data_IF_162740363877
#
_entry.id   IF_162740363877
#
_cell.length_a   1.000
_cell.length_b   1.000
_cell.length_c   1.000
_cell.angle_alpha   90.00
_cell.angle_beta   90.00
_cell.angle_gamma   90.00
#
_symmetry.space_group_name_H-M   'P 1'
#
loop_
_entity.id
_entity.type
_entity.pdbx_description
1 polymer ?
#
# COMPACT_ATOMS: atom_id res chain seq x y z
N UNK A 1 11.72 -36.89 9.41
CA UNK A 1 10.80 -35.67 8.40
C UNK A 1 11.39 -34.95 9.50
N UNK A 2 12.04 -33.70 9.25
CA UNK A 2 11.83 -32.72 9.70
C UNK A 2 10.40 -31.79 9.42
N UNK A 3 9.05 -31.76 10.33
CA UNK A 3 8.13 -30.78 10.24
C UNK A 3 8.78 -29.14 10.47
N UNK A 4 9.22 -28.46 9.14
CA UNK A 4 9.09 -26.95 9.51
C UNK A 4 8.06 -26.39 9.53
N UNK A 5 8.18 -26.40 10.50
CA UNK A 5 6.68 -25.73 11.08
C UNK A 5 6.48 -24.34 10.45
N UNK A 6 5.42 -24.54 9.29
CA UNK A 6 4.61 -23.44 8.65
C UNK A 6 4.12 -22.37 9.57
N UNK A 7 4.32 -22.33 10.89
CA UNK A 7 3.41 -21.03 11.85
C UNK A 7 4.78 -20.30 12.07
N UNK A 8 4.10 -18.97 12.11
CA UNK A 8 4.70 -17.67 12.31
C UNK A 8 5.08 -17.64 13.57
N UNK A 9 6.72 -17.22 13.40
CA UNK A 9 7.69 -17.18 15.28
C UNK A 9 7.78 -15.88 15.57
N UNK A 10 7.92 -15.74 16.82
CA UNK A 10 7.90 -14.34 17.42
C UNK A 10 9.20 -13.52 16.42
N UNK A 11 10.27 -13.68 15.76
CA UNK A 11 11.25 -13.26 15.07
C UNK A 11 10.22 -12.38 13.59
N UNK A 12 9.72 -13.51 13.72
CA UNK A 12 8.46 -13.39 11.72
C UNK A 12 7.82 -11.88 12.65
N UNK A 13 7.30 -12.01 13.39
CA UNK A 13 6.42 -11.23 13.70
C UNK A 13 6.46 -9.76 14.30
N UNK A 14 8.12 -9.69 14.89
CA UNK A 14 8.80 -8.61 14.87
C UNK A 14 9.29 -7.87 13.88
N UNK A 15 9.56 -8.42 12.60
CA UNK A 15 9.68 -8.19 11.42
C UNK A 15 9.19 -7.48 10.45
N UNK A 16 8.03 -7.58 10.65
CA UNK A 16 6.20 -7.50 10.30
C UNK A 16 6.34 -6.21 10.92
N UNK A 17 6.35 -6.40 12.23
CA UNK A 17 5.76 -4.99 12.71
C UNK A 17 6.68 -3.82 12.81
N UNK A 18 8.25 -3.88 12.19
CA UNK A 18 9.34 -2.90 12.20
C UNK A 18 8.97 -2.50 11.01
N UNK A 19 9.18 -3.54 9.82
CA UNK A 19 8.68 -2.89 8.43
C UNK A 19 7.17 -2.44 8.18
N UNK A 20 6.01 -2.78 8.47
CA UNK A 20 4.88 -1.80 8.60
C UNK A 20 5.12 -0.44 9.67
N UNK A 21 5.84 -0.26 10.47
CA UNK A 21 6.58 0.84 10.90
C UNK A 21 7.49 1.81 9.90
N UNK A 22 8.59 1.28 9.95
CA UNK A 22 8.82 2.00 8.05
C UNK A 22 8.52 2.52 7.44
N UNK A 23 7.01 1.14 6.82
CA UNK A 23 6.43 1.91 5.55
C UNK A 23 5.29 2.80 5.51
N UNK A 24 4.64 2.42 7.01
CA UNK A 24 3.61 3.63 7.41
C UNK A 24 4.37 5.00 7.92
N UNK A 25 5.46 5.18 8.44
CA UNK A 25 5.90 6.69 8.50
C UNK A 25 6.36 6.82 7.49
N UNK A 26 6.87 6.54 6.07
CA UNK A 26 7.35 6.67 4.74
C UNK A 26 5.80 7.24 3.74
N UNK A 27 4.93 6.21 3.68
CA UNK A 27 3.25 6.47 3.80
C UNK A 27 3.15 7.79 4.46
N UNK A 28 2.87 7.89 5.45
CA UNK A 28 2.80 9.19 6.10
C UNK A 28 2.73 10.25 5.61
N UNK A 29 4.57 10.68 5.30
CA UNK A 29 5.12 11.54 4.95
C UNK A 29 4.99 11.89 3.23
N UNK A 30 4.78 10.81 2.68
CA UNK A 30 4.04 11.04 1.27
C UNK A 30 3.36 11.61 1.03
N UNK A 31 1.68 11.35 2.27
CA UNK A 31 0.59 11.60 2.22
C UNK A 31 0.53 13.10 2.36
N UNK A 32 1.62 13.73 3.53
CA UNK A 32 1.50 15.00 3.52
C UNK A 32 1.85 16.14 2.55
N UNK A 33 2.18 15.46 1.39
CA UNK A 33 1.88 15.84 -0.13
C UNK A 33 0.75 16.14 -0.54
N UNK A 34 -0.30 15.56 -0.12
CA UNK A 34 -1.94 15.75 -0.42
C UNK A 34 -3.02 17.13 -0.13
N UNK A 35 -2.29 17.53 0.91
CA UNK A 35 -2.34 19.08 1.15
C UNK A 35 -2.24 20.07 -0.26
N UNK A 36 -1.88 19.46 -0.91
CA UNK A 36 -1.91 20.63 -2.56
C UNK A 36 -3.13 19.51 -3.13
N UNK A 37 -4.24 20.12 -3.62
CA UNK A 37 -5.30 19.44 -4.18
C UNK A 37 -4.77 18.93 -5.76
N UNK A 38 -3.91 18.99 -6.66
CA UNK A 38 -3.44 18.40 -7.84
C UNK A 38 -2.43 17.49 -7.06
N UNK A 39 -1.39 17.00 -5.93
CA UNK A 39 -1.02 15.98 -5.69
C UNK A 39 -1.87 15.06 -5.21
N UNK A 40 -3.26 15.11 -4.92
CA UNK A 40 -4.03 13.85 -4.62
C UNK A 40 -3.86 12.85 -5.41
N UNK A 41 -4.33 13.16 -7.04
CA UNK A 41 -3.94 11.92 -7.61
C UNK A 41 -2.98 11.52 -8.22
N UNK A 42 -1.70 12.40 -8.20
CA UNK A 42 -0.58 12.02 -7.94
C UNK A 42 0.13 11.40 -7.00
N UNK A 43 -0.64 11.44 -5.47
CA UNK A 43 -0.41 10.20 -4.22
C UNK A 43 -0.79 9.27 -4.43
N UNK A 44 -1.53 8.89 -6.06
CA UNK A 44 -1.64 7.64 -6.17
C UNK A 44 -0.69 7.06 -6.47
N UNK A 45 0.27 7.73 -7.21
CA UNK A 45 1.11 7.13 -8.05
C UNK A 45 2.52 7.22 -6.88
N UNK A 46 3.09 8.54 -6.49
CA UNK A 46 3.86 8.67 -5.66
C UNK A 46 3.90 7.87 -4.59
N UNK A 47 2.89 8.01 -3.73
CA UNK A 47 2.66 6.64 -2.31
C UNK A 47 3.45 5.78 -2.48
N UNK A 48 2.94 4.27 -3.75
CA UNK A 48 3.42 3.49 -4.10
C UNK A 48 4.76 3.22 -4.72
N UNK A 49 5.22 4.36 -5.04
CA UNK A 49 6.36 3.91 -5.41
C UNK A 49 7.40 4.44 -4.28
N UNK A 50 7.28 5.56 -3.07
CA UNK A 50 8.53 6.13 -2.07
C UNK A 50 7.73 4.38 -1.27
N UNK A 51 6.85 3.87 -1.03
CA UNK A 51 6.42 2.92 -0.46
C UNK A 51 7.16 1.29 -0.95
N UNK A 52 7.29 1.21 -1.98
CA UNK A 52 7.60 0.24 -2.87
C UNK A 52 9.07 -0.23 -2.54
N UNK A 53 10.01 0.67 -2.01
CA UNK A 53 11.21 0.24 -1.95
C UNK A 53 11.53 -0.27 -0.08
N UNK A 54 10.92 -0.10 0.88
CA UNK A 54 10.60 -0.51 1.86
C UNK A 54 9.59 -1.88 2.27
N UNK A 55 8.79 -2.36 1.13
CA UNK A 55 7.91 -3.01 0.65
C UNK A 55 9.01 -3.90 0.12
N UNK A 56 9.82 -3.59 -1.03
CA UNK A 56 10.52 -4.86 -1.46
C UNK A 56 11.79 -5.47 -0.93
N UNK A 57 12.36 -4.39 0.65
CA UNK A 57 13.30 -4.71 1.36
C UNK A 57 12.36 -6.02 2.56
N UNK A 58 11.13 -5.70 2.77
CA UNK A 58 10.08 -6.44 3.36
C UNK A 58 10.11 -7.57 2.75
N UNK A 59 9.94 -7.90 1.74
CA UNK A 59 9.90 -8.70 1.00
C UNK A 59 10.62 -9.97 0.68
N UNK A 60 11.85 -9.35 0.80
CA UNK A 60 13.30 -10.50 0.91
C UNK A 60 13.81 -11.23 2.39
N UNK A 61 12.86 -10.66 3.75
CA UNK A 61 12.64 -11.10 4.49
C UNK A 61 11.26 -12.10 4.64
N UNK A 62 10.55 -11.93 3.99
CA UNK A 62 9.64 -12.71 3.71
C UNK A 62 9.56 -14.03 3.17
N UNK A 63 9.44 -14.95 4.22
CA UNK A 63 9.32 -16.58 4.01
C UNK A 63 8.25 -17.42 3.83
N UNK A 64 7.49 -16.38 4.53
CA UNK A 64 5.91 -17.44 5.14
C UNK A 64 4.82 -16.65 4.83
N UNK A 65 3.50 -17.65 4.67
CA UNK A 65 2.55 -16.53 4.41
C UNK A 65 1.56 -16.35 5.48
N UNK A 66 1.11 -14.95 5.77
CA UNK A 66 0.62 -14.11 6.68
C UNK A 66 1.32 -12.88 7.05
N UNK A 67 2.67 -13.06 6.51
CA UNK A 67 3.41 -11.92 7.14
C UNK A 67 2.46 -11.04 6.42
N UNK A 68 2.70 -10.45 5.15
CA UNK A 68 1.89 -9.75 4.06
C UNK A 68 0.24 -9.12 5.06
N UNK A 69 -0.51 -10.05 4.84
CA UNK A 69 -1.54 -10.12 5.15
C UNK A 69 -1.56 -9.05 6.47
N UNK A 70 -0.73 -9.46 7.67
CA UNK A 70 -0.57 -9.09 8.64
C UNK A 70 -0.15 -7.64 8.67
N UNK A 71 0.55 -7.36 7.55
CA UNK A 71 0.71 -5.50 8.01
C UNK A 71 -0.26 -4.87 6.89
N UNK A 72 -1.31 -5.70 6.43
CA UNK A 72 -2.63 -5.61 5.57
C UNK A 72 -3.14 -4.80 6.77
N UNK A 73 -3.29 -5.89 7.48
CA UNK A 73 -4.25 -5.50 8.83
C UNK A 73 -3.55 -4.31 9.86
N UNK A 74 -2.44 -4.49 10.58
CA UNK A 74 -1.79 -3.32 10.72
C UNK A 74 -2.08 -2.01 10.01
N UNK A 75 -1.69 -2.08 9.25
CA UNK A 75 -2.15 -0.71 8.40
C UNK A 75 -3.62 -0.14 8.31
N UNK A 76 -4.27 -0.99 8.15
CA UNK A 76 -6.23 -1.06 7.79
C UNK A 76 -6.78 -0.49 9.49
N UNK A 77 -5.90 -1.46 10.86
CA UNK A 77 -6.08 -0.52 12.06
C UNK A 77 -5.77 0.71 12.46
N UNK A 78 -4.53 0.85 11.95
CA UNK A 78 -3.89 1.85 12.70
C UNK A 78 -4.84 2.84 11.72
N UNK A 79 -4.34 3.63 10.54
CA UNK A 79 -5.50 4.14 9.56
C UNK A 79 -6.61 4.37 10.46
N UNK A 80 -7.82 3.38 10.68
CA UNK A 80 -9.07 2.98 10.94
C UNK A 80 -8.97 4.25 12.37
N UNK A 81 -7.76 3.72 13.55
CA UNK A 81 -7.47 4.81 14.31
C UNK A 81 -7.41 6.44 14.32
N UNK A 82 -6.62 6.56 13.23
CA UNK A 82 -6.39 7.87 12.75
C UNK A 82 -7.79 8.37 12.61
N UNK A 83 -8.83 7.65 11.74
CA UNK A 83 -10.28 8.03 11.60
C UNK A 83 -10.15 7.96 10.10
N UNK A 84 -9.15 7.31 9.84
CA UNK A 84 -9.44 7.48 7.76
C UNK A 84 -10.57 6.36 7.36
N UNK A 85 -11.33 5.86 8.45
CA UNK A 85 -12.71 5.22 7.34
C UNK A 85 -12.43 3.15 7.50
N UNK A 86 -13.43 3.06 8.03
CA UNK A 86 -13.25 1.28 7.85
C UNK A 86 -13.46 0.72 6.97
N UNK A 87 -13.06 1.28 5.38
CA UNK A 87 -13.13 0.98 3.93
C UNK A 87 -11.79 0.97 3.81
N UNK A 88 -10.66 1.39 4.43
CA UNK A 88 -9.24 1.40 4.68
C UNK A 88 -9.08 0.41 4.91
N UNK A 89 -9.13 0.14 6.21
CA UNK A 89 -9.19 -1.58 7.03
C UNK A 89 -9.58 -2.45 6.34
N UNK A 90 -11.09 -2.40 5.23
CA UNK A 90 -11.16 -3.30 4.88
C UNK A 90 -10.58 -3.59 3.37
N UNK A 91 -10.20 -2.46 2.53
CA UNK A 91 -9.06 -2.65 1.47
C UNK A 91 -7.37 -3.32 1.62
N UNK A 92 -7.13 -2.77 3.30
CA UNK A 92 -5.70 -3.30 3.65
C UNK A 92 -5.98 -4.99 3.75
N UNK A 93 -6.88 -5.22 4.73
CA UNK A 93 -7.05 -6.60 5.00
C UNK A 93 -7.51 -7.63 2.90
N UNK A 94 -8.04 -6.98 2.63
CA UNK A 94 -8.76 -7.83 1.34
C UNK A 94 -6.93 -7.80 0.83
N UNK A 95 -6.40 -6.62 0.19
CA UNK A 95 -5.83 -6.62 -0.75
C UNK A 95 -4.19 -7.14 0.46
N UNK A 96 -4.19 -7.03 1.03
CA UNK A 96 -3.08 -7.65 1.96
C UNK A 96 -3.38 -9.03 2.26
N UNK A 97 -4.29 -9.96 2.29
CA UNK A 97 -4.58 -11.64 1.74
C UNK A 97 -4.01 -11.79 0.09
N UNK A 98 -4.92 -11.14 -0.43
CA UNK A 98 -4.17 -11.19 -2.18
C UNK A 98 -3.14 -11.18 -2.58
N UNK A 99 -2.12 -10.45 -1.39
CA UNK A 99 -0.89 -10.07 -2.11
C UNK A 99 -0.20 -11.20 -1.45
N UNK A 100 -0.49 -11.65 -0.33
CA UNK A 100 -0.09 -12.99 0.32
C UNK A 100 -0.65 -14.23 -0.47
N UNK A 101 -1.04 -14.13 -1.15
CA UNK A 101 -1.25 -15.25 -1.86
C UNK A 101 -0.83 -15.62 -2.99
N UNK A 102 -0.70 -14.43 -4.15
CA UNK A 102 0.06 -14.19 -5.07
C UNK A 102 2.20 -14.25 -4.59
N UNK A 103 2.50 -13.79 -3.46
CA UNK A 103 3.66 -14.22 -3.16
C UNK A 103 3.95 -15.82 -2.36
N UNK A 104 3.00 -16.76 -2.13
CA UNK A 104 2.90 -18.03 -1.70
C UNK A 104 2.82 -18.62 -3.29
N UNK A 105 2.12 -18.35 -4.09
CA UNK A 105 2.00 -18.99 -5.55
C UNK A 105 3.39 -19.13 -5.81
N UNK A 106 4.27 -17.84 -6.24
CA UNK A 106 5.31 -17.51 -6.65
C UNK A 106 6.45 -18.00 -5.25
N UNK A 107 6.35 -19.05 -4.42
CA UNK A 107 6.97 -19.76 -3.70
C UNK A 107 8.10 -18.47 -2.64
N UNK A 108 7.87 -17.62 -2.66
CA UNK A 108 8.73 -16.02 -1.97
C UNK A 108 10.05 -16.39 -3.06
N UNK A 109 10.51 -16.60 -4.53
CA UNK A 109 11.42 -16.77 -4.90
C UNK A 109 10.53 -15.84 -6.67
N UNK A 110 10.08 -15.97 -6.20
CA UNK A 110 9.58 -15.53 -8.37
C UNK A 110 8.95 -14.34 -8.39
N UNK A 111 10.80 -13.59 -8.65
CA UNK A 111 10.48 -11.91 -9.16
C UNK A 111 9.11 -11.15 -9.74
N UNK A 112 8.30 -11.95 -10.75
CA UNK A 112 7.52 -12.10 -11.82
C UNK A 112 6.12 -11.67 -10.21
N UNK A 113 5.72 -12.88 -9.34
CA UNK A 113 4.91 -13.06 -8.00
C UNK A 113 5.18 -11.94 -7.22
N UNK A 114 6.31 -11.42 -6.83
CA UNK A 114 6.86 -10.54 -6.18
C UNK A 114 6.45 -9.13 -6.54
N UNK A 115 6.52 -8.56 -7.96
CA UNK A 115 6.30 -7.58 -8.81
C UNK A 115 4.39 -7.68 -8.32
N UNK A 116 4.05 -8.31 -9.13
CA UNK A 116 2.75 -8.66 -9.02
C UNK A 116 1.92 -8.55 -7.25
N UNK A 117 2.39 -8.66 -6.53
CA UNK A 117 1.99 -8.86 -4.63
C UNK A 117 2.25 -7.53 -4.83
N UNK A 118 3.47 -6.55 -5.08
CA UNK A 118 3.22 -4.90 -4.53
C UNK A 118 2.66 -4.45 -5.06
N UNK A 119 1.70 -4.67 -6.56
CA UNK A 119 1.33 -3.71 -6.97
C UNK A 119 -0.09 -4.20 -6.72
N UNK A 120 -0.68 -5.48 -5.98
CA UNK A 120 -1.92 -5.58 -5.82
C UNK A 120 -1.79 -5.09 -3.93
N UNK A 121 -0.80 -5.31 -3.45
CA UNK A 121 -0.56 -4.62 -1.99
C UNK A 121 -1.00 -3.21 -2.52
N UNK A 122 -0.23 -2.57 -3.22
CA UNK A 122 -0.74 -1.16 -3.20
C UNK A 122 -1.88 -0.69 -3.65
N UNK A 123 -3.19 -1.62 -4.01
CA UNK A 123 -4.14 -1.15 -4.43
C UNK A 123 -5.00 -0.67 -2.70
N UNK A 124 -4.50 -1.41 -1.69
CA UNK A 124 -4.76 -0.74 -0.37
C UNK A 124 -5.07 0.85 0.07
N UNK A 125 -4.41 1.46 -0.77
CA UNK A 125 -4.36 2.83 -1.11
C UNK A 125 -5.82 3.28 -1.64
N UNK A 126 -6.41 3.12 -2.40
CA UNK A 126 -8.09 2.56 -3.01
C UNK A 126 -8.70 2.58 -1.90
N UNK A 127 -8.80 2.14 -0.62
CA UNK A 127 -9.14 2.05 0.38
C UNK A 127 -9.51 3.60 1.17
N UNK A 128 -8.93 4.64 0.60
CA UNK A 128 -8.70 6.27 0.83
C UNK A 128 -9.51 7.11 -0.17
N UNK A 129 -9.19 6.58 -1.57
CA UNK A 129 -10.08 6.88 -2.85
C UNK A 129 -11.62 6.79 -2.59
N UNK A 130 -11.61 5.41 -2.04
CA UNK A 130 -13.27 5.06 -2.30
C UNK A 130 -14.17 5.35 -1.01
N UNK A 131 -13.70 6.03 0.46
CA UNK A 131 -13.82 6.67 0.88
C UNK A 131 -14.25 8.41 0.53
N UNK A 132 -13.23 8.77 -0.30
CA UNK A 132 -12.95 10.02 -1.10
C UNK A 132 -14.62 10.05 -1.89
N UNK A 133 -14.69 9.10 -2.53
CA UNK A 133 -15.49 9.03 -3.62
C UNK A 133 -17.18 8.33 -2.87
N UNK A 134 -16.65 7.22 -2.07
CA UNK A 134 -18.41 6.97 -1.66
C UNK A 134 -18.89 8.00 -0.57
N UNK A 135 -18.15 8.33 0.26
CA UNK A 135 -18.80 9.63 1.08
C UNK A 135 -18.44 10.76 1.07
N UNK A 136 -18.48 11.21 -0.55
CA UNK A 136 -18.25 12.48 -1.18
C UNK A 136 -18.65 13.53 -0.82
N UNK A 137 -20.00 13.46 -0.42
CA UNK A 137 -20.95 14.99 -0.10
C UNK A 137 -20.30 14.95 1.61
N UNK A 138 -20.31 13.99 2.49
CA UNK A 138 -19.55 14.65 4.09
C UNK A 138 -18.08 15.03 4.04
N UNK A 139 -17.36 13.77 2.77
CA UNK A 139 -15.89 14.37 2.90
C UNK A 139 -15.39 15.60 2.43
N UNK A 140 -15.78 15.95 1.32
CA UNK A 140 -16.10 17.41 0.47
C UNK A 140 -16.30 18.78 1.19
N UNK A 141 -17.59 18.34 2.13
CA UNK A 141 -18.16 19.90 3.00
C UNK A 141 -17.15 19.69 4.14
N UNK A 142 -16.20 18.61 5.19
CA UNK A 142 -15.66 18.89 5.73
C UNK A 142 -14.66 19.33 5.13
N UNK A 143 -14.14 19.30 3.73
CA UNK A 143 -12.79 19.88 3.49
C UNK A 143 -13.23 21.44 2.96
N UNK A 144 -14.24 21.50 2.43
CA UNK A 144 -14.77 23.29 2.55
C UNK A 144 -14.39 23.84 3.50
N UNK A 145 -14.89 23.33 4.78
CA UNK A 145 -14.94 23.95 6.27
C UNK A 145 -13.31 24.16 6.42
N UNK A 146 -12.47 22.91 5.57
CA UNK A 146 -10.59 23.27 6.43
C UNK A 146 -9.83 23.77 5.39
N UNK A 147 -10.38 23.54 4.33
CA UNK A 147 -9.67 24.24 2.86
C UNK A 147 -9.83 25.29 2.19
N UNK A 148 -11.37 25.49 2.63
CA UNK A 148 -12.13 26.67 1.53
C UNK A 148 -12.49 25.98 0.10
N UNK A 149 -13.63 26.78 -0.46
CA UNK A 149 -14.46 25.99 -1.53
C UNK A 149 -13.37 26.12 -2.33
N UNK A 150 -12.45 27.25 -3.01
CA UNK A 150 -11.87 27.18 -4.23
C UNK A 150 -10.92 25.54 -4.15
N UNK A 151 -10.67 25.56 -3.57
CA UNK A 151 -9.41 23.87 -3.03
C UNK A 151 -10.10 23.07 -3.44
N UNK A 152 -11.89 22.74 -3.00
CA UNK A 152 -12.70 21.67 -3.02
C UNK A 152 -13.09 21.64 -4.25
N UNK A 153 -13.65 22.80 -4.89
CA UNK A 153 -14.19 23.01 -6.35
C UNK A 153 -12.97 22.52 -7.72
N UNK A 154 -11.88 22.86 -7.06
CA UNK A 154 -10.65 22.27 -8.06
C UNK A 154 -10.44 21.16 -7.80
N UNK A 155 -10.36 20.06 -6.51
CA UNK A 155 -10.04 18.90 -6.80
C UNK A 155 -11.51 17.97 -7.08
N UNK A 156 -12.95 18.66 -6.81
CA UNK A 156 -13.78 17.96 -7.62
C UNK A 156 -13.80 18.02 -8.83
N UNK A 157 -12.94 18.94 -9.71
CA UNK A 157 -12.83 19.19 -11.08
C UNK A 157 -11.98 18.03 -11.50
N UNK A 158 -10.82 18.10 -10.96
CA UNK A 158 -9.72 17.07 -10.91
C UNK A 158 -10.15 15.74 -10.56
N UNK A 159 -11.16 15.14 -9.64
CA UNK A 159 -11.80 13.88 -8.99
C UNK A 159 -12.96 13.74 -9.46
N UNK A 160 -13.26 13.61 -10.85
CA UNK A 160 -14.67 13.30 -11.28
C UNK A 160 -15.06 11.33 -11.28
N UNK A 161 -16.14 11.26 -11.33
CA UNK A 161 -16.39 9.92 -11.05
C UNK A 161 -15.52 8.60 -11.98
N UNK A 162 -14.99 8.83 -12.90
CA UNK A 162 -14.44 8.35 -13.90
C UNK A 162 -13.17 8.31 -13.55
N UNK A 163 -12.46 9.18 -12.81
CA UNK A 163 -11.22 9.51 -12.01
C UNK A 163 -10.79 8.21 -11.10
N UNK A 164 -11.96 7.40 -10.53
CA UNK A 164 -11.47 6.17 -9.86
C UNK A 164 -11.45 5.35 -10.20
N UNK A 165 -11.91 4.46 -11.27
CA UNK A 165 -11.19 3.46 -11.79
C UNK A 165 -9.74 4.15 -12.69
N UNK A 166 -9.28 5.16 -12.82
CA UNK A 166 -7.95 6.02 -13.50
C UNK A 166 -7.19 5.38 -12.60
N UNK A 167 -7.57 6.30 -10.88
CA UNK A 167 -6.65 6.11 -10.12
C UNK A 167 -6.33 4.50 -9.70
N UNK A 168 -7.19 3.90 -9.63
CA UNK A 168 -7.12 2.75 -9.35
C UNK A 168 -6.04 1.84 -10.53
N UNK A 169 -5.79 1.95 -11.50
CA UNK A 169 -4.81 1.47 -12.45
C UNK A 169 -3.47 2.48 -12.54
N UNK A 170 -3.68 3.64 -12.11
CA UNK A 170 -2.60 4.37 -11.53
C UNK A 170 -1.90 3.85 -10.65
N UNK A 171 -2.75 3.66 -9.39
CA UNK A 171 -2.13 2.85 -8.11
C UNK A 171 -1.52 1.67 -8.55
N UNK A 172 -2.27 1.27 -9.24
CA UNK A 172 -1.48 -0.29 -9.34
C UNK A 172 -0.08 -0.04 -10.44
N UNK A 173 -0.08 0.57 -11.68
CA UNK A 173 1.34 0.84 -12.48
C UNK A 173 2.04 1.18 -11.29
N UNK A 174 1.78 2.67 -10.18
CA UNK A 174 2.99 3.00 -9.26
C UNK A 174 3.34 2.21 -8.84
N UNK A 175 2.60 1.33 -8.05
CA UNK A 175 3.19 -0.10 -7.43
C UNK A 175 4.27 -0.86 -8.22
N UNK A 176 3.80 -1.46 -9.03
CA UNK A 176 4.82 -1.71 -10.29
C UNK A 176 5.94 -1.01 -10.29
N UNK A 177 5.61 0.15 -10.60
CA UNK A 177 6.89 1.16 -10.73
C UNK A 177 8.06 1.05 -9.33
N UNK A 178 7.17 0.96 -8.17
CA UNK A 178 7.70 1.12 -7.14
C UNK A 178 8.65 -0.35 -6.71
N UNK A 179 7.95 -1.26 -7.19
CA UNK A 179 8.44 -2.22 -6.55
C UNK A 179 9.55 -2.77 -7.65
N UNK A 180 9.87 -2.40 -9.39
CA UNK A 180 11.15 -2.42 -10.36
C UNK A 180 12.22 -1.50 -9.70
N UNK A 181 12.07 -0.11 -9.04
CA UNK A 181 12.57 0.78 -8.41
C UNK A 181 13.58 0.28 -7.14
N UNK A 182 12.41 -0.25 -6.68
CA UNK A 182 13.24 -1.34 -5.30
C UNK A 182 13.86 -1.95 -5.35
N UNK A 183 13.52 -3.20 -6.67
CA UNK A 183 13.91 -3.99 -6.95
C UNK A 183 15.69 -3.38 -7.82
N UNK A 184 15.82 -2.53 -8.27
CA UNK A 184 17.00 -1.66 -8.71
C UNK A 184 18.01 -1.48 -7.70
N UNK A 185 17.39 -0.63 -6.77
CA UNK A 185 18.36 -0.03 -5.55
C UNK A 185 18.32 -1.34 -4.71
N UNK A 186 17.87 -2.62 -4.62
CA UNK A 186 18.14 -3.39 -3.59
C UNK A 186 18.85 -4.20 -4.45
N UNK A 187 18.95 -4.65 -5.71
CA UNK A 187 19.91 -5.84 -6.55
C UNK A 187 20.56 -6.66 -5.66
N UNK A 188 21.49 -6.00 -4.97
CA UNK A 188 22.72 -6.95 -4.09
C UNK A 188 21.65 -7.84 -3.14
N UNK A 189 20.79 -7.16 -2.36
CA UNK A 189 19.99 -8.13 -1.25
C UNK A 189 18.70 -9.05 -1.84
N UNK A 190 17.97 -8.78 -3.01
CA UNK A 190 17.46 -9.56 -3.81
C UNK A 190 18.38 -10.95 -4.40
N UNK A 191 20.06 -10.37 -4.86
CA UNK A 191 20.25 -11.79 -5.53
C UNK A 191 20.98 -12.77 -3.59
N UNK A 192 21.62 -12.12 -2.99
CA UNK A 192 21.41 -12.51 -1.29
C UNK A 192 20.12 -13.72 -1.44
N UNK A 193 18.89 -13.15 -1.79
CA UNK A 193 17.88 -13.67 -0.81
C UNK A 193 17.63 -14.48 -1.43
N UNK A 194 17.91 -14.66 -2.46
CA UNK A 194 17.40 -15.86 -3.59
C UNK A 194 16.16 -15.09 -4.64
N UNK A 195 16.00 -14.78 -4.79
CA UNK A 195 14.70 -13.87 -5.42
C UNK A 195 15.07 -13.68 -7.03
N UNK A 196 16.81 -12.97 -7.22
CA UNK A 196 17.06 -12.77 -8.54
C UNK A 196 17.38 -14.29 -8.95
#
# INVERSE_FOLDING_TARGET
MNTKSNKLQAKDLINVGVFTAIYFVIFFAGMMLGYIPIFIPLLGLVCPILCGIPFMLYLTKIKKFGMVSLTGIILGLLNLIMGSGVLVLVAGVIFGILSDLILRTGKYQSWKCTLLSNGVFSLWIMGYVSRMFLTRTEFFASLVSSYGQEYVDTLMSYTPGWMYPVLFVVTFIGGILGALLGKAVLKKHFEKAGIA
#
